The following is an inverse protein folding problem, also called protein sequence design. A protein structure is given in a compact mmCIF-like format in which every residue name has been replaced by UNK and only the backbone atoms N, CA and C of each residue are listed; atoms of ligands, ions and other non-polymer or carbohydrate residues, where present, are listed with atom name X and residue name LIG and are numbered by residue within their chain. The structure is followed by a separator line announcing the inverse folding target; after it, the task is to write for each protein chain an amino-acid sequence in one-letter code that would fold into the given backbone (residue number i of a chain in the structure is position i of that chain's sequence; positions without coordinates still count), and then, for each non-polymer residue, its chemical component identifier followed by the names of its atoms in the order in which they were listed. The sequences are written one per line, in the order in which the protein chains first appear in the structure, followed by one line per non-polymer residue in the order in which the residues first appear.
data_IF_367643713483
#
_entry.id   IF_367643713483
#
_cell.length_a   1.000
_cell.length_b   1.000
_cell.length_c   1.000
_cell.angle_alpha   90.00
_cell.angle_beta   90.00
_cell.angle_gamma   90.00
#
_symmetry.space_group_name_H-M   'P 1'
#
loop_
_entity.id
_entity.type
_entity.pdbx_description
1 polymer ?
#
# COMPACT_ATOMS: atom_id res chain seq x y z
N UNK A 1 -3.07 -3.38 10.45
CA UNK A 1 -1.51 -4.12 10.86
C UNK A 1 -0.78 -2.62 10.87
N UNK A 2 -1.30 -1.46 9.91
CA UNK A 2 -0.43 -0.20 10.16
C UNK A 2 -0.15 0.40 11.64
N UNK A 3 -1.48 0.61 11.63
CA UNK A 3 -2.15 0.88 13.14
C UNK A 3 -1.28 0.34 14.44
N UNK A 4 -1.57 -0.86 14.26
CA UNK A 4 -1.04 -1.78 15.08
C UNK A 4 0.28 -1.98 15.50
N UNK A 5 0.96 -2.11 14.40
CA UNK A 5 2.54 -1.86 13.94
C UNK A 5 3.18 -0.83 14.76
N UNK A 6 2.32 0.55 14.93
CA UNK A 6 2.54 1.89 15.49
C UNK A 6 2.17 1.71 16.94
N UNK A 7 1.09 1.33 17.75
CA UNK A 7 0.68 0.80 19.29
C UNK A 7 2.01 0.32 19.48
N UNK A 8 2.09 -0.80 19.03
CA UNK A 8 3.53 -1.91 19.20
C UNK A 8 4.37 -1.70 19.63
N UNK A 9 5.25 -0.52 18.70
CA UNK A 9 6.19 0.09 18.72
C UNK A 9 6.37 1.61 20.14
N UNK A 10 5.31 1.66 19.52
CA UNK A 10 5.38 2.52 20.98
C UNK A 10 4.40 2.34 22.69
N UNK A 11 4.43 1.04 22.29
CA UNK A 11 4.71 0.16 23.98
C UNK A 11 5.96 -0.35 24.08
N UNK A 12 7.35 -0.25 23.26
CA UNK A 12 8.22 -0.86 23.08
C UNK A 12 8.08 -2.19 23.00
N UNK A 13 7.05 -3.16 22.17
CA UNK A 13 7.47 -4.35 21.45
C UNK A 13 7.77 -4.08 20.39
N UNK A 14 8.93 -4.20 20.07
CA UNK A 14 9.88 -4.06 18.66
C UNK A 14 9.47 -5.17 18.06
N UNK A 15 9.66 -6.56 18.91
CA UNK A 15 9.29 -7.66 17.90
C UNK A 15 8.14 -7.96 16.92
N UNK A 16 6.80 -7.60 18.41
CA UNK A 16 5.68 -7.18 17.04
C UNK A 16 5.40 -6.42 16.10
N UNK A 17 6.01 -4.85 16.33
CA UNK A 17 6.06 -4.17 15.09
C UNK A 17 7.14 -4.17 13.90
N UNK A 18 8.19 -5.08 14.30
CA UNK A 18 8.75 -5.29 13.28
C UNK A 18 8.31 -6.50 12.20
N UNK A 19 7.75 -7.66 12.99
CA UNK A 19 6.57 -8.37 12.43
C UNK A 19 5.66 -8.05 11.47
N UNK A 20 4.81 -6.67 12.07
CA UNK A 20 3.89 -6.21 11.28
C UNK A 20 4.60 -5.24 10.21
N UNK A 21 5.41 -4.63 10.25
CA UNK A 21 5.75 -3.88 9.49
C UNK A 21 6.53 -5.32 7.95
N UNK A 22 7.17 -5.92 8.79
CA UNK A 22 7.65 -7.06 7.63
C UNK A 22 6.11 -7.39 6.44
N UNK A 23 5.40 -7.62 7.07
CA UNK A 23 3.79 -7.66 6.58
C UNK A 23 3.60 -7.10 5.38
N UNK A 24 3.93 -5.49 5.54
CA UNK A 24 3.35 -4.41 4.72
C UNK A 24 4.62 -4.10 3.80
N UNK A 25 6.39 -4.73 3.89
CA UNK A 25 6.98 -4.24 2.83
C UNK A 25 6.50 -4.15 1.39
N UNK A 26 5.93 -5.20 1.17
CA UNK A 26 5.52 -5.57 -0.41
C UNK A 26 4.95 -4.83 -1.07
N UNK A 27 3.50 -4.48 0.07
CA UNK A 27 2.72 -3.32 0.00
C UNK A 27 3.60 -1.83 -0.31
N UNK A 28 4.21 -1.85 0.51
CA UNK A 28 4.87 -0.17 0.65
C UNK A 28 5.95 -0.40 -0.95
N UNK A 29 6.24 -0.77 -1.51
CA UNK A 29 7.18 -1.29 -2.34
C UNK A 29 5.90 -0.79 -3.39
N UNK A 30 5.09 -2.02 -3.86
CA UNK A 30 3.97 -1.81 -4.54
C UNK A 30 3.51 -0.18 -4.61
N UNK A 31 2.88 0.05 -3.87
CA UNK A 31 2.55 1.86 -3.48
C UNK A 31 3.62 3.09 -4.46
N UNK A 32 4.81 2.52 -4.29
CA UNK A 32 5.89 3.55 -5.02
C UNK A 32 6.48 3.03 -6.39
N UNK A 33 6.23 2.12 -6.85
CA UNK A 33 6.47 1.41 -7.84
C UNK A 33 6.74 1.97 -9.32
N UNK A 34 5.68 2.98 -9.36
CA UNK A 34 5.47 3.85 -10.70
C UNK A 34 5.52 5.00 -9.94
N UNK A 35 5.59 5.32 -8.94
CA UNK A 35 6.02 6.94 -8.67
C UNK A 35 4.31 7.56 -7.56
N UNK A 36 4.69 8.33 -6.70
CA UNK A 36 3.84 9.30 -5.91
C UNK A 36 2.73 10.18 -6.38
N UNK A 37 1.86 9.91 -6.16
CA UNK A 37 0.75 9.43 -6.12
C UNK A 37 -0.10 8.10 -6.90
N UNK A 38 0.66 8.05 -7.99
CA UNK A 38 0.27 6.56 -8.75
C UNK A 38 -0.28 5.43 -8.31
N UNK A 39 0.48 4.71 -7.55
CA UNK A 39 0.29 3.66 -6.63
C UNK A 39 -1.16 3.96 -5.46
N UNK A 40 -0.84 4.63 -4.59
CA UNK A 40 -1.39 4.84 -3.76
C UNK A 40 -3.11 5.44 -4.05
N UNK A 41 -3.30 5.91 -5.61
CA UNK A 41 -4.65 6.54 -5.86
C UNK A 41 -5.28 4.71 -6.84
N UNK A 42 -4.72 3.94 -7.22
CA UNK A 42 -4.76 2.81 -7.44
C UNK A 42 -5.21 2.11 -6.27
N UNK A 43 -4.54 2.46 -5.47
CA UNK A 43 -5.43 1.51 -4.25
C UNK A 43 -6.88 1.78 -3.49
N UNK A 44 -6.94 2.95 -3.46
CA UNK A 44 -7.81 3.73 -2.84
C UNK A 44 -9.02 3.95 -3.83
N UNK A 45 -9.22 3.74 -5.15
CA UNK A 45 -9.78 3.03 -6.34
C UNK A 45 -10.47 1.84 -6.34
N UNK A 46 -9.25 0.84 -5.77
CA UNK A 46 -10.49 -0.38 -5.74
C UNK A 46 -10.83 -0.83 -4.28
N UNK A 47 -10.68 0.30 -3.48
CA UNK A 47 -11.50 0.50 -2.26
C UNK A 47 -12.52 1.12 -2.22
N UNK A 48 -13.44 1.71 -3.43
CA UNK A 48 -13.87 2.73 -3.95
C UNK A 48 -14.40 4.16 -3.22
N UNK A 49 -13.29 4.52 -2.93
CA UNK A 49 -12.87 6.11 -2.13
C UNK A 49 -12.73 7.14 -2.91
N UNK A 50 -11.96 6.63 -4.11
CA UNK A 50 -11.66 8.20 -5.35
C UNK A 50 -11.36 7.30 -6.89
N UNK A 51 -11.21 7.86 -7.78
CA UNK A 51 -10.75 7.31 -8.68
C UNK A 51 -9.05 7.60 -9.01
N UNK A 52 -8.86 6.39 -9.57
CA UNK A 52 -6.95 6.44 -10.07
C UNK A 52 -6.78 7.29 -10.77
N UNK A 53 -7.14 8.22 -11.48
CA UNK A 53 -6.86 9.33 -12.35
C UNK A 53 -5.70 10.43 -11.55
N UNK A 54 -4.90 10.39 -12.17
CA UNK A 54 -3.42 11.07 -12.11
C UNK A 54 -3.36 12.43 -13.23
N UNK A 55 -3.26 13.55 -12.59
CA UNK A 55 -3.24 14.80 -13.86
C UNK A 55 -1.61 14.69 -14.24
N UNK A 56 -1.03 15.34 -15.25
CA UNK A 56 -0.32 15.58 -16.08
C UNK A 56 0.84 16.06 -15.21
N UNK A 57 2.56 15.59 -15.00
CA UNK A 57 2.87 14.81 -16.11
C UNK A 57 3.31 13.39 -15.34
N UNK A 58 2.09 12.87 -14.73
CA UNK A 58 1.69 11.81 -14.46
C UNK A 58 1.06 10.70 -15.06
N UNK A 59 1.14 9.71 -15.37
CA UNK A 59 0.02 8.69 -16.14
C UNK A 59 -0.28 7.76 -14.95
N UNK A 60 -1.56 7.41 -15.38
CA UNK A 60 -2.43 6.33 -14.29
C UNK A 60 -1.49 4.85 -14.39
N UNK A 61 -1.41 4.44 -13.37
CA UNK A 61 -0.98 2.60 -13.16
C UNK A 61 -0.98 2.14 -14.14
N UNK A 62 0.01 1.23 -14.59
CA UNK A 62 -0.05 -0.06 -15.92
C UNK A 62 -1.12 -1.08 -15.40
N UNK A 63 -1.35 -1.85 -16.37
CA UNK A 63 -2.29 -2.79 -15.92
C UNK A 63 -1.74 -4.04 -15.52
N UNK A 64 -0.79 -4.35 -15.56
CA UNK A 64 0.61 -5.37 -14.40
C UNK A 64 0.92 -4.59 -13.01
N UNK A 65 0.83 -3.38 -12.85
CA UNK A 65 1.02 -2.63 -11.52
C UNK A 65 -0.49 -2.75 -10.78
N UNK A 66 -1.03 -2.41 -11.57
CA UNK A 66 -3.07 -2.66 -10.74
C UNK A 66 -3.38 -4.07 -10.71
N UNK A 67 -2.93 -4.98 -11.37
CA UNK A 67 -2.95 -6.13 -10.63
C UNK A 67 -2.12 -6.78 -10.06
N UNK A 68 -0.91 -6.93 -9.34
CA UNK A 68 -0.02 -6.76 -8.44
C UNK A 68 -0.37 -5.90 -7.63
N UNK A 69 -0.98 -4.98 -7.12
CA UNK A 69 -1.65 -4.05 -6.20
C UNK A 69 -2.55 -4.67 -5.47
N UNK A 70 -3.58 -5.56 -6.44
CA UNK A 70 -4.67 -5.74 -5.77
C UNK A 70 -4.93 -6.96 -5.15
N UNK A 71 -3.44 -8.17 -5.43
CA UNK A 71 -3.13 -9.34 -5.13
C UNK A 71 -2.54 -9.30 -3.50
N UNK A 72 -1.62 -7.76 -3.67
CA UNK A 72 -0.96 -7.73 -2.61
C UNK A 72 -1.91 -6.61 -1.47
N UNK A 73 -2.88 -5.76 -1.96
CA UNK A 73 -3.88 -5.44 -1.00
C UNK A 73 -4.97 -7.01 -0.40
N UNK A 74 -5.40 -7.56 -1.37
CA UNK A 74 -6.21 -8.76 -0.66
C UNK A 74 -5.31 -9.33 0.11
N UNK A 75 -3.31 -9.71 0.16
CA UNK A 75 -2.81 -10.66 1.41
C UNK A 75 -2.42 -10.15 2.70
N UNK A 76 -2.50 -7.93 2.50
CA UNK A 76 -2.43 -7.52 3.51
C UNK A 76 -3.90 -7.38 4.52
N UNK A 77 -4.70 -7.13 3.63
CA UNK A 77 -6.34 -6.73 4.11
C UNK A 77 -7.33 -8.25 4.85
N UNK A 78 -6.70 -9.30 4.34
CA UNK A 78 -7.23 -10.41 4.15
C UNK A 78 -6.87 -11.10 5.97
#
# INVERSE_FOLDING_TARGET
PFTDMVRAALGNDMPAAQHLNHKLLDLYRLLFIEGNPVGVKAALEMQGICTREVRLPLVPMSEQGVQLLMEELKHVTG
#
